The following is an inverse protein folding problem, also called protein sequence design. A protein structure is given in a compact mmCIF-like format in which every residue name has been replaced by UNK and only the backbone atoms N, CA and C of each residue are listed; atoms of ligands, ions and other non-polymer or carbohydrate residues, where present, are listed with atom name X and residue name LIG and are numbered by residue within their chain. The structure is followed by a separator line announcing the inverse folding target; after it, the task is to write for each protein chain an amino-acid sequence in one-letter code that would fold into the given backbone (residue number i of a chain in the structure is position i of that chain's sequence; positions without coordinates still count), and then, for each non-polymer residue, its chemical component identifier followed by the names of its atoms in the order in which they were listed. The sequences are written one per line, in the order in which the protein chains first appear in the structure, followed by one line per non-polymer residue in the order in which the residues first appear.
data_IF_880642935639
#
_entry.id   IF_880642935639
#
_cell.length_a   1.000
_cell.length_b   1.000
_cell.length_c   1.000
_cell.angle_alpha   90.00
_cell.angle_beta   90.00
_cell.angle_gamma   90.00
#
_symmetry.space_group_name_H-M   'P 1'
#
loop_
_entity.id
_entity.type
_entity.pdbx_description
1 polymer ?
#
# COMPACT_ATOMS: atom_id res chain seq x y z
N UNK A 1 5.70 -43.02 24.00
CA UNK A 1 4.43 -42.60 24.25
C UNK A 1 4.03 -41.20 23.71
N UNK A 2 4.91 -40.21 24.65
CA UNK A 2 4.66 -38.77 23.72
C UNK A 2 5.74 -38.08 22.95
N UNK A 3 6.92 -39.15 22.46
CA UNK A 3 7.34 -38.99 21.07
C UNK A 3 6.72 -38.91 20.13
N UNK A 4 5.59 -40.67 20.11
CA UNK A 4 4.78 -40.36 18.82
C UNK A 4 3.63 -39.45 18.24
N UNK A 5 3.41 -38.79 19.83
CA UNK A 5 2.14 -37.99 19.28
C UNK A 5 2.92 -36.51 18.66
N UNK A 6 4.07 -36.11 19.04
CA UNK A 6 4.02 -34.59 18.76
C UNK A 6 4.60 -35.06 17.18
N UNK A 7 5.11 -36.40 17.07
CA UNK A 7 5.33 -36.53 15.54
C UNK A 7 4.55 -36.60 14.39
N UNK A 8 3.39 -37.45 14.94
CA UNK A 8 2.26 -37.54 14.10
C UNK A 8 1.38 -36.05 13.99
N UNK A 9 1.07 -35.09 14.80
CA UNK A 9 1.00 -33.97 15.29
C UNK A 9 1.85 -33.11 13.49
N UNK A 10 3.38 -33.37 14.01
CA UNK A 10 3.98 -32.14 12.93
C UNK A 10 3.61 -33.12 11.51
N UNK A 11 3.57 -34.40 11.54
CA UNK A 11 3.38 -35.01 10.08
C UNK A 11 1.61 -34.65 9.56
N UNK A 12 1.04 -34.86 10.44
CA UNK A 12 -0.54 -33.91 10.44
C UNK A 12 0.01 -32.54 9.36
N UNK A 13 1.07 -31.83 10.12
CA UNK A 13 0.85 -30.36 9.56
C UNK A 13 1.57 -30.41 8.61
N UNK A 14 2.59 -31.13 8.63
CA UNK A 14 3.42 -31.29 6.73
C UNK A 14 2.27 -31.31 6.01
N UNK A 15 1.38 -32.07 6.38
CA UNK A 15 0.65 -33.44 5.10
C UNK A 15 -0.52 -31.81 4.77
N UNK A 16 -0.85 -31.19 5.43
CA UNK A 16 -1.92 -30.38 5.65
C UNK A 16 -1.30 -28.91 4.60
N UNK A 17 0.00 -28.67 5.37
CA UNK A 17 0.72 -27.76 4.36
C UNK A 17 0.94 -27.79 2.97
N UNK A 18 1.44 -29.29 2.96
CA UNK A 18 1.63 -29.74 1.39
C UNK A 18 0.74 -30.14 0.74
N UNK A 19 -0.42 -29.93 1.20
CA UNK A 19 -2.08 -29.87 0.30
C UNK A 19 -2.48 -28.64 -0.21
N UNK A 20 -1.96 -27.88 0.44
CA UNK A 20 -2.33 -26.37 0.46
C UNK A 20 -1.20 -25.61 -0.27
N UNK A 21 -0.03 -25.92 -0.28
CA UNK A 21 0.76 -25.38 -1.14
C UNK A 21 0.66 -26.18 -2.69
N UNK A 22 0.17 -27.45 -3.05
CA UNK A 22 0.31 -28.22 -3.92
C UNK A 22 -0.94 -27.52 -4.81
N UNK A 23 -1.96 -27.36 -4.31
CA UNK A 23 -3.37 -26.73 -4.50
C UNK A 23 -3.21 -25.36 -5.45
N UNK A 24 -2.29 -24.76 -5.09
CA UNK A 24 -1.76 -23.46 -5.47
C UNK A 24 -1.04 -23.70 -7.05
N UNK A 25 -0.16 -24.94 -7.04
CA UNK A 25 0.70 -25.04 -8.09
C UNK A 25 0.29 -26.49 -9.03
N UNK A 26 -0.99 -26.80 -8.90
CA UNK A 26 -1.87 -27.56 -9.93
C UNK A 26 -2.30 -27.12 -10.82
N UNK A 27 -1.05 -26.97 -11.72
CA UNK A 27 -0.84 -26.32 -13.25
C UNK A 27 -2.53 -26.28 -13.79
N UNK A 28 -2.51 -24.57 -13.58
CA UNK A 28 -3.44 -24.07 -14.60
C UNK A 28 -2.99 -25.11 -16.05
N UNK A 29 -4.43 -25.61 -16.24
CA UNK A 29 -4.69 -26.29 -17.64
C UNK A 29 -4.88 -25.55 -18.41
N UNK A 30 -3.62 -24.58 -19.25
CA UNK A 30 -3.77 -24.11 -20.70
C UNK A 30 -4.83 -24.93 -21.54
N UNK A 31 -6.00 -24.53 -21.37
CA UNK A 31 -7.04 -25.51 -22.84
C UNK A 31 -6.40 -25.36 -23.83
N UNK A 32 -5.55 -26.19 -24.41
CA UNK A 32 -5.26 -26.31 -25.95
C UNK A 32 -6.50 -26.41 -27.21
N UNK A 33 -7.09 -24.80 -26.96
CA UNK A 33 -8.68 -25.46 -27.48
C UNK A 33 -8.18 -25.77 -28.85
N UNK A 34 -8.73 -26.85 -29.68
CA UNK A 34 -8.76 -27.47 -30.80
C UNK A 34 -8.73 -26.83 -31.84
N UNK A 35 -7.54 -26.79 -32.87
CA UNK A 35 -7.63 -26.01 -34.12
C UNK A 35 -8.19 -27.05 -35.18
N UNK A 36 -9.85 -26.92 -35.54
CA UNK A 36 -10.51 -27.09 -36.46
C UNK A 36 -11.73 -26.85 -35.87
N UNK A 37 -12.01 -25.65 -36.78
CA UNK A 37 -13.24 -25.60 -37.65
C UNK A 37 -13.43 -24.22 -38.23
N UNK A 38 -13.04 -24.56 -39.98
CA UNK A 38 -13.03 -24.47 -41.02
C UNK A 38 -14.61 -24.32 -41.24
N UNK A 39 -14.74 -22.34 -41.15
CA UNK A 39 -16.66 -22.01 -42.41
C UNK A 39 -17.28 -22.17 -41.62
N UNK A 40 -17.69 -21.13 -41.02
CA UNK A 40 -18.50 -19.90 -41.14
C UNK A 40 -18.33 -18.45 -41.44
N UNK A 41 -17.95 -17.92 -42.35
CA UNK A 41 -17.93 -16.19 -43.12
C UNK A 41 -18.39 -15.76 -41.73
N UNK A 42 -18.04 -15.29 -40.69
CA UNK A 42 -18.84 -14.09 -39.70
C UNK A 42 -17.95 -12.72 -40.77
N UNK A 43 -18.80 -12.45 -41.35
CA UNK A 43 -18.59 -10.55 -41.51
C UNK A 43 -17.74 -10.17 -40.40
N UNK A 44 -16.71 -9.27 -41.59
CA UNK A 44 -15.89 -8.39 -40.19
C UNK A 44 -16.90 -6.97 -40.13
N UNK A 45 -17.86 -7.20 -39.49
CA UNK A 45 -18.07 -6.41 -38.67
C UNK A 45 -17.56 -5.92 -37.71
N UNK A 46 -16.35 -4.85 -37.44
CA UNK A 46 -15.45 -4.61 -36.45
C UNK A 46 -16.32 -2.87 -36.28
N UNK A 47 -17.27 -2.95 -35.56
CA UNK A 47 -17.69 -1.83 -35.01
C UNK A 47 -16.57 -1.30 -34.39
N UNK A 48 -15.61 -0.28 -35.32
CA UNK A 48 -14.81 0.88 -34.81
C UNK A 48 -15.12 1.99 -33.42
N UNK A 49 -15.65 1.74 -32.87
CA UNK A 49 -16.21 2.32 -31.54
C UNK A 49 -15.13 2.99 -31.32
N UNK A 50 -14.76 3.94 -31.75
CA UNK A 50 -14.13 5.22 -31.09
C UNK A 50 -14.77 6.26 -30.13
N UNK A 51 -14.95 4.97 -28.65
CA UNK A 51 -14.92 5.79 -27.74
C UNK A 51 -13.49 6.96 -27.59
N UNK A 52 -14.51 8.41 -27.55
CA UNK A 52 -13.45 9.19 -27.61
C UNK A 52 -13.51 9.67 -25.88
N UNK A 53 -12.44 9.04 -25.17
CA UNK A 53 -12.72 8.90 -23.76
C UNK A 53 -12.66 10.83 -23.42
N UNK A 54 -13.70 11.90 -23.43
CA UNK A 54 -13.31 13.17 -22.97
C UNK A 54 -11.75 12.72 -21.91
N UNK A 55 -11.08 13.68 -22.34
CA UNK A 55 -10.25 13.63 -20.97
C UNK A 55 -10.83 13.92 -19.81
N UNK A 56 -10.71 13.92 -18.59
CA UNK A 56 -11.40 13.90 -17.34
C UNK A 56 -10.30 15.24 -16.92
N UNK A 57 -11.31 16.05 -16.34
CA UNK A 57 -10.59 17.46 -15.97
C UNK A 57 -10.17 17.21 -14.81
N UNK A 58 -8.64 18.01 -14.75
CA UNK A 58 -7.71 17.63 -13.40
C UNK A 58 -8.85 18.57 -12.37
N UNK A 59 -8.40 17.15 -11.13
CA UNK A 59 -9.87 17.56 -9.66
C UNK A 59 -9.18 18.27 -8.50
N UNK A 60 -9.61 19.54 -8.29
CA UNK A 60 -9.33 20.12 -7.40
C UNK A 60 -10.09 19.75 -5.62
N UNK A 61 -8.98 18.99 -4.88
CA UNK A 61 -9.74 18.15 -3.85
C UNK A 61 -9.77 19.09 -2.68
N UNK A 62 -10.56 19.77 -1.95
CA UNK A 62 -10.72 20.76 -1.05
C UNK A 62 -11.89 20.27 -0.18
N UNK A 63 -12.45 20.89 1.31
CA UNK A 63 -13.02 20.50 2.13
C UNK A 63 -14.36 21.61 0.95
N UNK A 64 -14.23 22.25 0.33
CA UNK A 64 -15.31 23.26 -0.32
C UNK A 64 -15.87 22.99 -1.46
N UNK A 65 -14.70 21.79 -2.36
CA UNK A 65 -15.56 21.26 -3.59
C UNK A 65 -15.77 20.06 -3.50
N UNK A 66 -16.23 19.61 -2.28
CA UNK A 66 -17.00 18.03 -1.98
C UNK A 66 -17.92 18.47 -2.12
N UNK A 67 -18.68 18.95 -1.98
CA UNK A 67 -19.79 19.18 -2.18
C UNK A 67 -20.80 18.98 -3.96
N UNK A 68 -19.30 19.49 -4.58
CA UNK A 68 -19.63 19.73 -6.42
C UNK A 68 -18.90 18.13 -6.59
N UNK A 69 -17.84 17.52 -6.45
CA UNK A 69 -17.50 16.63 -6.32
C UNK A 69 -18.49 14.95 -6.38
N UNK A 70 -19.47 15.48 -5.17
CA UNK A 70 -20.57 14.46 -4.80
C UNK A 70 -21.41 14.35 -5.64
N UNK A 71 -21.83 15.62 -6.44
CA UNK A 71 -22.77 15.60 -7.54
C UNK A 71 -22.58 15.05 -8.75
N UNK A 72 -21.00 15.15 -9.39
CA UNK A 72 -20.78 14.38 -10.64
C UNK A 72 -20.24 12.51 -10.34
N UNK A 73 -19.83 12.45 -8.94
CA UNK A 73 -19.53 10.90 -8.84
C UNK A 73 -20.88 9.98 -8.97
N UNK A 74 -20.57 8.95 -9.73
CA UNK A 74 -21.18 7.37 -9.56
C UNK A 74 -21.77 7.29 -8.08
N UNK A 75 -22.48 6.84 -7.84
CA UNK A 75 -22.77 5.71 -6.42
C UNK A 75 -22.85 4.38 -6.89
N UNK A 76 -22.32 3.70 -6.05
CA UNK A 76 -21.80 2.34 -6.20
C UNK A 76 -21.85 1.56 -4.59
N UNK A 77 -22.82 0.37 -4.39
CA UNK A 77 -22.92 -0.20 -3.37
C UNK A 77 -21.40 -0.89 -2.84
N UNK A 78 -20.92 -1.50 -3.81
CA UNK A 78 -19.16 -1.73 -3.52
C UNK A 78 -18.28 -1.53 -4.81
N UNK A 79 -17.65 -0.34 -3.79
CA UNK A 79 -15.71 -0.06 -4.44
C UNK A 79 -15.46 -0.96 -4.13
N UNK A 80 -14.41 -1.63 -5.55
CA UNK A 80 -12.96 -1.79 -5.34
C UNK A 80 -12.14 -1.17 -5.57
N UNK A 81 -10.95 -0.96 -4.79
CA UNK A 81 -9.44 -0.36 -4.35
C UNK A 81 -8.76 -0.57 -5.83
N UNK A 82 -8.01 -0.05 -6.40
CA UNK A 82 -7.13 -0.77 -7.49
C UNK A 82 -5.35 0.45 -7.17
N UNK A 83 -4.90 0.02 -8.20
CA UNK A 83 -3.30 0.92 -8.54
C UNK A 83 -3.44 2.07 -8.80
N UNK A 84 -4.73 2.56 -9.53
CA UNK A 84 -4.88 3.75 -9.71
C UNK A 84 -6.06 4.38 -8.79
N UNK A 85 -6.34 4.14 -8.00
CA UNK A 85 -6.65 5.00 -6.67
C UNK A 85 -5.80 5.57 -5.57
N UNK A 86 -6.11 7.26 -6.27
CA UNK A 86 -5.29 8.17 -5.24
C UNK A 86 -5.65 8.56 -4.35
N UNK A 87 -7.05 8.50 -3.86
CA UNK A 87 -7.49 8.99 -2.80
C UNK A 87 -9.05 8.66 -2.06
N UNK A 88 -9.40 8.06 -1.25
CA UNK A 88 -10.75 7.64 -0.66
C UNK A 88 -10.73 8.78 0.34
N UNK A 89 -11.26 9.72 0.80
CA UNK A 89 -12.21 10.26 1.65
C UNK A 89 -12.92 10.11 2.33
N UNK A 90 -13.72 10.14 3.68
CA UNK A 90 -14.36 9.37 4.50
C UNK A 90 -15.12 10.81 4.51
N UNK A 91 -16.40 10.90 4.51
CA UNK A 91 -17.40 12.14 4.39
C UNK A 91 -18.76 12.20 5.33
N UNK A 92 -17.96 10.84 6.27
CA UNK A 92 -19.40 10.54 6.99
C UNK A 92 -19.89 11.80 8.42
N UNK A 93 -19.04 12.92 8.45
CA UNK A 93 -19.25 14.46 8.55
C UNK A 93 -20.14 15.11 7.88
N UNK A 94 -20.10 14.64 6.57
CA UNK A 94 -21.13 15.71 5.71
C UNK A 94 -22.10 15.47 5.48
N UNK A 95 -23.18 16.52 6.37
CA UNK A 95 -24.70 16.23 6.66
C UNK A 95 -25.76 15.89 5.43
N UNK A 96 -24.95 16.81 4.20
CA UNK A 96 -26.03 16.29 3.30
C UNK A 96 -25.93 15.37 2.34
N UNK A 97 -25.74 14.79 2.98
CA UNK A 97 -25.53 13.04 1.91
C UNK A 97 -25.27 11.73 2.27
N UNK A 98 -26.32 10.80 1.98
CA UNK A 98 -26.41 9.25 2.83
C UNK A 98 -24.86 9.12 2.70
N UNK A 99 -24.37 9.10 2.04
CA UNK A 99 -23.02 8.77 1.58
C UNK A 99 -21.82 8.65 2.63
N UNK A 100 -21.14 7.62 3.14
CA UNK A 100 -20.42 7.22 3.38
C UNK A 100 -18.51 7.81 3.48
N UNK A 101 -18.30 7.33 2.30
CA UNK A 101 -17.15 7.14 1.23
C UNK A 101 -16.98 8.00 -0.42
N UNK A 102 -16.27 8.48 -0.47
CA UNK A 102 -15.65 9.02 -2.06
C UNK A 102 -14.11 8.56 -2.07
N UNK A 103 -14.35 7.64 -3.33
CA UNK A 103 -13.08 7.23 -3.84
C UNK A 103 -12.80 7.94 -5.10
N UNK A 104 -11.34 8.28 -5.21
CA UNK A 104 -10.87 9.01 -6.24
C UNK A 104 -10.16 8.38 -7.30
N UNK A 105 -10.25 7.93 -8.83
CA UNK A 105 -9.43 6.90 -9.54
C UNK A 105 -8.87 8.09 -10.56
N UNK A 106 -7.27 7.79 -11.35
CA UNK A 106 -7.57 8.08 -12.16
C UNK A 106 -7.85 7.94 -13.55
N UNK A 107 -8.05 8.74 -14.84
CA UNK A 107 -8.84 8.89 -15.58
C UNK A 107 -10.22 7.78 -15.23
N UNK A 108 -10.71 7.98 -14.03
CA UNK A 108 -12.15 8.00 -13.92
C UNK A 108 -12.97 8.83 -12.95
N UNK A 109 -14.38 9.02 -13.13
CA UNK A 109 -15.09 10.37 -12.22
C UNK A 109 -14.96 9.81 -10.81
N UNK A 110 -15.53 10.64 -9.93
CA UNK A 110 -15.12 10.02 -8.36
C UNK A 110 -16.61 8.91 -8.16
N UNK A 111 -16.44 8.08 -7.63
CA UNK A 111 -17.61 6.95 -6.58
C UNK A 111 -17.70 7.32 -5.39
N UNK A 112 -18.39 6.96 -5.46
CA UNK A 112 -19.84 7.62 -3.93
C UNK A 112 -20.09 6.09 -3.08
N UNK A 113 -20.21 6.08 -2.17
CA UNK A 113 -20.51 4.74 -1.51
C UNK A 113 -21.41 5.36 0.17
N UNK A 114 -22.03 4.55 0.47
CA UNK A 114 -22.84 4.15 1.61
C UNK A 114 -21.20 3.51 2.48
N UNK A 115 -20.79 2.40 1.95
CA UNK A 115 -19.61 2.03 2.98
C UNK A 115 -18.49 2.68 3.33
N UNK A 116 -18.64 2.45 4.50
CA UNK A 116 -17.39 3.04 5.39
C UNK A 116 -15.63 2.73 4.71
N UNK A 117 -15.26 4.08 4.61
CA UNK A 117 -13.97 3.70 3.98
C UNK A 117 -12.69 2.15 4.50
N UNK A 118 -13.28 2.24 6.13
CA UNK A 118 -12.50 1.18 6.91
C UNK A 118 -12.96 -0.29 5.96
N UNK A 119 -14.04 -0.27 5.81
CA UNK A 119 -14.75 -1.56 4.86
C UNK A 119 -14.00 -1.83 3.77
N UNK A 120 -14.06 -0.64 2.82
CA UNK A 120 -13.43 -0.76 1.19
C UNK A 120 -12.04 -1.02 1.41
N UNK A 121 -11.56 -0.29 2.37
CA UNK A 121 -10.01 -0.40 2.71
C UNK A 121 -9.23 -1.99 3.23
N UNK A 122 -10.18 -2.55 4.50
CA UNK A 122 -9.79 -3.91 4.79
C UNK A 122 -10.25 -4.98 3.85
N UNK A 123 -11.32 -4.64 2.72
CA UNK A 123 -11.74 -5.42 1.40
C UNK A 123 -10.62 -5.31 0.82
N UNK A 124 -10.01 -4.47 0.59
CA UNK A 124 -8.52 -4.35 -0.49
C UNK A 124 -7.34 -4.93 0.27
N UNK A 125 -7.50 -4.85 1.87
CA UNK A 125 -5.78 -5.50 2.58
C UNK A 125 -5.92 -6.92 2.64
N UNK A 126 -7.43 -7.61 2.25
CA UNK A 126 -7.45 -9.08 2.37
C UNK A 126 -7.42 -9.72 1.26
N UNK A 127 -7.17 -9.00 -0.15
CA UNK A 127 -7.11 -9.20 -1.31
C UNK A 127 -5.90 -9.36 -1.94
N UNK A 128 -4.54 -8.52 -1.18
CA UNK A 128 -3.42 -8.61 -1.19
C UNK A 128 -2.52 -10.05 -0.69
N UNK A 129 -1.50 -10.56 -0.88
CA UNK A 129 -0.67 -11.51 -0.29
C UNK A 129 -0.05 -10.88 0.99
N UNK A 130 0.42 -9.46 1.11
CA UNK A 130 0.24 -9.46 2.33
C UNK A 130 -0.90 -8.64 2.82
N UNK A 131 -1.21 -8.68 3.97
CA UNK A 131 -2.36 -8.20 4.84
C UNK A 131 -2.29 -7.04 5.18
N UNK A 132 -2.83 -6.07 5.98
CA UNK A 132 -2.50 -4.92 6.83
C UNK A 132 -1.99 -5.11 8.18
N UNK A 133 -2.07 -6.69 8.86
CA UNK A 133 -1.94 -6.39 10.02
C UNK A 133 -0.28 -7.07 10.13
N UNK A 134 0.29 -7.73 8.91
CA UNK A 134 1.99 -7.82 8.51
C UNK A 134 2.74 -6.58 8.52
N UNK A 135 2.00 -5.86 7.83
CA UNK A 135 2.52 -4.08 7.57
C UNK A 135 2.48 -3.43 8.89
N UNK A 136 1.91 -3.74 9.40
CA UNK A 136 1.52 -2.96 10.72
C UNK A 136 2.79 -3.15 12.08
N UNK A 137 2.25 -4.58 11.68
CA UNK A 137 3.45 -5.42 12.82
C UNK A 137 4.79 -5.31 12.50
N UNK A 138 5.26 -4.54 11.26
CA UNK A 138 6.44 -4.77 10.78
C UNK A 138 7.07 -2.76 10.73
N UNK A 139 5.72 -2.25 11.13
CA UNK A 139 5.83 -0.43 11.29
C UNK A 139 6.09 -0.60 12.71
N UNK A 140 5.10 -1.35 13.36
CA UNK A 140 5.46 -1.69 14.92
C UNK A 140 6.82 -1.55 15.41
N UNK A 141 7.25 -2.97 14.58
CA UNK A 141 9.04 -2.88 15.12
C UNK A 141 9.92 -1.98 14.67
N UNK A 142 9.81 -0.84 13.37
CA UNK A 142 10.03 0.30 13.34
C UNK A 142 9.96 1.80 14.48
N UNK A 143 8.69 1.32 14.82
CA UNK A 143 8.30 2.23 16.08
C UNK A 143 7.51 2.90 15.35
N UNK A 144 6.51 2.34 14.60
CA UNK A 144 5.97 3.14 13.75
C UNK A 144 4.24 3.17 14.84
N UNK A 145 4.17 3.57 15.80
CA UNK A 145 3.08 3.20 16.63
C UNK A 145 1.38 3.35 15.78
N UNK A 146 1.71 4.76 15.51
CA UNK A 146 0.32 5.42 14.51
C UNK A 146 0.44 5.65 13.41
N UNK A 147 -0.65 6.01 12.74
CA UNK A 147 -1.02 5.97 11.55
C UNK A 147 0.04 5.60 10.18
N UNK A 148 0.37 4.04 10.20
CA UNK A 148 1.46 3.44 9.96
C UNK A 148 0.54 3.11 8.18
N UNK A 149 1.56 3.34 7.32
CA UNK A 149 1.40 3.66 6.07
C UNK A 149 0.92 1.93 5.28
N UNK A 150 0.02 1.37 4.84
CA UNK A 150 0.16 0.35 4.03
C UNK A 150 1.24 0.46 2.72
N UNK A 151 2.06 -0.28 2.18
CA UNK A 151 2.65 -0.69 1.76
C UNK A 151 2.67 -1.79 0.97
N UNK A 152 2.61 -2.04 -0.42
CA UNK A 152 2.54 -3.33 -1.56
C UNK A 152 2.93 -3.21 -2.69
N UNK A 153 4.24 -3.75 -2.98
CA UNK A 153 5.17 -3.08 -4.22
C UNK A 153 4.79 -1.85 -4.24
N UNK A 154 4.37 -1.34 -5.37
CA UNK A 154 4.45 0.17 -5.53
C UNK A 154 3.18 0.58 -5.22
N UNK A 155 2.35 0.02 -4.54
CA UNK A 155 0.69 0.52 -3.72
C UNK A 155 1.47 1.18 -2.48
N UNK A 156 0.89 2.15 -2.28
CA UNK A 156 1.31 2.88 -1.19
C UNK A 156 0.30 4.06 -0.58
N UNK A 157 -0.50 3.21 0.56
CA UNK A 157 -1.89 4.21 1.20
C UNK A 157 -1.36 4.46 2.36
N UNK A 158 -2.12 5.75 2.77
CA UNK A 158 -1.35 6.69 4.10
C UNK A 158 -2.81 7.23 4.77
N UNK A 159 -2.98 6.21 5.96
CA UNK A 159 -4.15 7.30 6.50
C UNK A 159 -3.71 8.68 6.63
N UNK A 160 -5.00 9.54 6.75
CA UNK A 160 -4.99 10.96 7.63
C UNK A 160 -5.00 10.66 9.05
N UNK A 161 -5.81 10.15 9.54
CA UNK A 161 -5.69 9.47 10.88
C UNK A 161 -5.19 8.07 11.80
N UNK A 162 -4.94 8.03 12.79
CA UNK A 162 -4.70 6.97 13.42
C UNK A 162 -5.63 5.89 12.88
N UNK A 163 -5.69 4.88 12.48
CA UNK A 163 -7.02 4.08 12.06
C UNK A 163 -6.76 3.07 13.52
N UNK A 164 -6.90 3.19 14.54
CA UNK A 164 -7.03 2.44 15.87
C UNK A 164 -8.43 2.27 15.87
N UNK A 165 -9.13 3.58 16.23
CA UNK A 165 -10.90 3.43 16.25
C UNK A 165 -11.42 3.77 15.56
N UNK A 166 -11.47 3.93 14.24
CA UNK A 166 -12.10 4.62 13.32
C UNK A 166 -12.03 4.36 12.21
N UNK A 167 -13.11 4.73 10.66
CA UNK A 167 -13.13 4.94 9.23
C UNK A 167 -11.80 6.54 9.58
N UNK A 168 -11.38 6.61 8.45
CA UNK A 168 -10.18 7.39 7.72
C UNK A 168 -9.88 7.54 6.52
N UNK A 169 -9.61 8.84 6.42
CA UNK A 169 -9.43 9.12 4.83
C UNK A 169 -8.62 8.38 4.57
N UNK A 170 -8.04 8.25 3.40
CA UNK A 170 -6.51 7.42 2.28
C UNK A 170 -5.94 8.11 1.47
N UNK A 171 -4.79 8.15 1.81
CA UNK A 171 -4.13 9.19 0.21
C UNK A 171 -3.52 8.41 0.07
N UNK A 172 -2.67 8.05 -1.53
CA UNK A 172 -2.28 7.24 -2.33
C UNK A 172 -0.40 7.90 -2.46
N UNK A 173 -0.06 7.72 -2.24
CA UNK A 173 1.26 7.90 -1.77
C UNK A 173 2.30 7.68 -3.65
N UNK A 174 1.74 7.13 -3.91
CA UNK A 174 2.53 6.09 -5.65
C UNK A 174 1.80 6.98 -6.42
N UNK A 175 0.65 7.98 -6.14
CA UNK A 175 0.62 8.95 -7.08
C UNK A 175 1.10 10.41 -6.85
N UNK A 176 1.22 10.60 -5.79
CA UNK A 176 1.49 11.88 -5.65
C UNK A 176 3.02 12.09 -6.71
N UNK A 177 3.29 13.38 -7.46
CA UNK A 177 4.17 13.57 -7.86
C UNK A 177 5.26 14.88 -7.11
N UNK A 178 4.66 15.53 -6.60
CA UNK A 178 5.01 16.74 -5.32
C UNK A 178 4.18 17.65 -4.68
N UNK A 179 4.55 18.05 -3.69
CA UNK A 179 4.06 18.65 -2.61
C UNK A 179 4.37 20.11 -2.27
N UNK A 180 3.27 21.00 -1.93
CA UNK A 180 4.04 22.63 -1.48
C UNK A 180 3.19 22.57 0.02
N UNK A 181 3.99 23.14 0.75
CA UNK A 181 3.52 23.64 2.16
C UNK A 181 2.80 25.13 2.30
N UNK A 182 1.12 24.98 2.84
CA UNK A 182 0.69 26.57 2.81
C UNK A 182 1.09 26.59 4.01
N UNK A 183 2.35 27.71 4.22
CA UNK A 183 2.58 28.62 5.24
C UNK A 183 1.79 29.32 6.31
N UNK A 184 0.97 29.43 5.41
CA UNK A 184 -0.24 30.20 6.60
C UNK A 184 -1.32 29.56 7.13
N UNK A 185 -2.23 28.14 6.25
CA UNK A 185 -3.26 27.43 6.59
C UNK A 185 -2.22 26.23 7.62
N UNK A 186 -1.18 26.01 7.84
CA UNK A 186 -0.53 25.05 8.21
C UNK A 186 -1.02 23.77 7.38
N UNK A 187 -1.49 23.87 6.18
CA UNK A 187 -1.56 22.75 5.03
C UNK A 187 -0.66 22.05 4.10
N UNK A 188 -0.58 20.84 3.49
CA UNK A 188 -0.20 20.44 2.69
C UNK A 188 -1.19 20.68 1.62
N UNK A 189 -0.35 21.06 0.20
CA UNK A 189 -0.98 20.99 -0.80
C UNK A 189 -0.35 19.42 -1.68
N UNK A 190 -1.21 18.86 -2.34
CA UNK A 190 -0.61 17.53 -3.02
C UNK A 190 -0.86 17.69 -4.36
N UNK A 191 -0.39 17.56 -5.35
CA UNK A 191 -0.20 17.39 -6.35
C UNK A 191 -0.08 16.21 -7.17
N UNK A 192 -1.03 15.39 -7.99
CA UNK A 192 -0.94 13.77 -8.35
C UNK A 192 -0.67 14.10 -9.45
N UNK A 193 -1.04 12.62 -10.26
CA UNK A 193 -0.55 12.47 -11.86
C UNK A 193 -1.92 12.82 -12.43
N UNK A 194 -1.81 13.58 -13.80
CA UNK A 194 -3.25 14.03 -14.31
C UNK A 194 -3.87 15.32 -13.68
N UNK A 195 -2.75 15.66 -12.73
CA UNK A 195 -2.80 17.33 -12.52
C UNK A 195 -3.94 17.25 -11.11
N UNK A 196 -4.54 15.99 -10.82
CA UNK A 196 -5.39 16.17 -9.81
C UNK A 196 -4.94 16.92 -8.39
N UNK A 197 -5.41 17.23 -7.74
CA UNK A 197 -5.01 18.31 -6.30
C UNK A 197 -5.84 17.91 -5.63
N UNK A 198 -4.68 18.03 -4.05
CA UNK A 198 -5.68 17.98 -3.01
C UNK A 198 -4.80 18.52 -1.92
N UNK A 199 -6.25 19.28 -0.98
CA UNK A 199 -5.45 19.80 0.22
C UNK A 199 -5.73 18.83 1.22
N UNK A 200 -4.17 18.67 1.87
CA UNK A 200 -4.50 17.61 2.77
C UNK A 200 -4.15 18.74 4.42
N UNK A 201 -5.08 18.18 5.32
CA UNK A 201 -5.22 18.86 7.07
C UNK A 201 -4.05 18.67 7.25
N UNK A 202 -2.94 18.29 7.32
CA UNK A 202 -1.69 17.99 7.72
C UNK A 202 -0.67 18.86 7.20
N UNK A 203 -0.03 19.01 8.64
CA UNK A 203 1.67 19.77 8.87
C UNK A 203 2.64 19.52 7.69
N UNK A 204 3.72 20.34 7.05
CA UNK A 204 4.39 19.80 6.14
C UNK A 204 5.78 18.39 6.75
N UNK A 205 5.59 18.61 8.43
CA UNK A 205 6.45 17.61 9.36
C UNK A 205 5.75 16.63 9.45
N UNK A 206 4.25 16.56 9.68
CA UNK A 206 3.33 15.08 9.53
C UNK A 206 3.66 14.73 8.02
N UNK A 207 3.19 14.95 7.24
CA UNK A 207 3.59 14.58 5.52
C UNK A 207 4.79 13.79 5.28
N UNK A 208 5.76 14.70 5.42
CA UNK A 208 7.31 14.04 5.45
C UNK A 208 7.28 12.88 6.56
N UNK A 209 7.22 13.44 7.90
CA UNK A 209 7.08 11.99 8.48
C UNK A 209 6.38 10.43 7.90
N UNK A 210 5.15 10.96 7.53
CA UNK A 210 4.34 10.09 6.74
C UNK A 210 5.12 9.80 5.43
N UNK A 211 5.85 10.33 4.47
CA UNK A 211 6.82 9.86 3.59
C UNK A 211 7.84 9.22 3.92
N UNK A 212 8.87 9.41 4.86
CA UNK A 212 9.65 8.30 5.10
C UNK A 212 9.71 7.40 5.78
N UNK A 213 8.32 6.88 6.66
CA UNK A 213 8.01 5.84 7.24
C UNK A 213 7.05 4.85 5.90
N UNK A 214 6.56 5.45 4.98
CA UNK A 214 6.38 4.56 3.81
C UNK A 214 7.97 4.39 2.72
N UNK A 215 8.84 5.10 2.92
CA UNK A 215 10.14 5.34 1.82
C UNK A 215 10.70 3.77 3.09
N UNK A 216 10.86 3.75 4.26
CA UNK A 216 11.67 2.37 4.97
C UNK A 216 10.45 1.57 4.71
N UNK A 217 9.79 1.08 4.42
CA UNK A 217 8.85 0.34 4.58
C UNK A 217 8.54 -0.56 3.09
N UNK A 218 9.00 0.71 2.24
CA UNK A 218 9.25 0.22 0.71
C UNK A 218 10.83 -0.19 0.48
N UNK A 219 11.67 0.26 1.15
CA UNK A 219 13.14 -0.20 1.15
C UNK A 219 13.04 -1.69 1.45
N UNK A 220 12.59 -2.23 3.31
CA UNK A 220 12.21 -3.24 3.35
C UNK A 220 11.98 -4.34 2.74
N UNK A 221 10.92 -4.12 1.72
CA UNK A 221 10.04 -4.74 1.34
C UNK A 221 10.69 -5.44 -0.02
N UNK A 222 11.13 -4.20 -0.46
CA UNK A 222 12.30 -4.38 -1.65
C UNK A 222 13.39 -5.24 -1.72
N UNK A 223 14.00 -5.24 -0.48
CA UNK A 223 15.35 -5.60 0.10
C UNK A 223 14.73 -7.43 0.11
N UNK A 224 13.76 -7.97 0.73
CA UNK A 224 12.92 -9.25 0.90
C UNK A 224 12.54 -9.66 -0.33
N UNK A 225 12.04 -8.75 -1.04
CA UNK A 225 11.63 -9.46 -2.79
C UNK A 225 13.36 -9.75 -3.42
N UNK A 226 14.23 -8.28 -3.68
CA UNK A 226 14.83 -9.04 -4.38
C UNK A 226 16.13 -10.09 -3.64
N UNK A 227 16.17 -10.29 -2.45
CA UNK A 227 17.06 -11.57 -1.84
C UNK A 227 16.34 -12.87 -2.54
N UNK A 228 14.61 -13.04 -2.33
CA UNK A 228 14.23 -13.83 -2.52
C UNK A 228 14.01 -14.12 -4.54
N UNK A 229 14.09 -13.05 -5.07
CA UNK A 229 14.06 -13.16 -6.62
C UNK A 229 15.75 -13.84 -6.70
N UNK A 230 16.66 -13.00 -6.56
CA UNK A 230 18.13 -13.43 -6.32
C UNK A 230 18.72 -14.40 -6.07
N UNK A 231 18.45 -15.61 -5.56
CA UNK A 231 17.69 -17.01 -4.63
C UNK A 231 17.33 -17.88 -5.77
N UNK A 232 16.12 -17.37 -6.49
CA UNK A 232 15.72 -18.15 -7.88
C UNK A 232 16.70 -17.51 -8.87
N UNK A 233 17.23 -17.05 -9.01
CA UNK A 233 18.29 -16.68 -10.21
C UNK A 233 17.86 -15.87 -11.24
N UNK A 234 16.76 -15.31 -10.71
CA UNK A 234 15.82 -13.41 -11.81
C UNK A 234 16.55 -12.63 -10.95
N UNK A 235 16.14 -11.70 -12.32
CA UNK A 235 16.39 -10.16 -11.39
C UNK A 235 15.19 -9.31 -11.87
N UNK A 236 15.08 -8.55 -10.71
CA UNK A 236 14.01 -7.49 -10.51
C UNK A 236 14.34 -6.37 -11.44
N UNK A 237 12.86 -6.55 -12.85
CA UNK A 237 13.18 -4.65 -13.67
C UNK A 237 12.49 -3.93 -12.69
N UNK A 238 12.75 -3.13 -12.30
CA UNK A 238 11.86 -2.26 -11.73
C UNK A 238 10.94 -1.40 -12.25
N UNK A 239 9.80 -1.42 -12.03
CA UNK A 239 8.48 -0.62 -12.71
C UNK A 239 8.78 1.18 -12.60
N UNK A 240 9.16 1.55 -13.30
CA UNK A 240 9.05 3.12 -13.27
C UNK A 240 8.00 3.49 -14.48
N UNK A 241 6.95 4.49 -13.70
CA UNK A 241 6.23 5.35 -14.61
C UNK A 241 7.42 6.37 -15.14
N UNK A 242 7.10 7.07 -16.59
CA UNK A 242 7.67 8.10 -17.31
C UNK A 242 7.67 9.01 -16.02
N UNK A 243 7.04 9.20 -15.03
CA UNK A 243 6.97 10.21 -14.24
C UNK A 243 7.36 9.73 -12.88
N UNK A 244 8.26 9.82 -11.56
CA UNK A 244 9.16 8.85 -10.72
C UNK A 244 7.71 9.96 -9.79
N UNK A 245 6.86 8.92 -8.65
CA UNK A 245 6.34 9.48 -7.55
C UNK A 245 7.48 10.25 -6.47
N UNK A 246 6.85 10.87 -5.32
CA UNK A 246 7.87 11.59 -4.67
C UNK A 246 8.38 10.35 -3.90
N UNK A 247 7.32 8.93 -3.60
CA UNK A 247 8.27 7.91 -3.06
C UNK A 247 9.87 7.48 -3.72
N UNK A 248 9.51 7.05 -5.27
CA UNK A 248 10.64 6.78 -5.80
C UNK A 248 11.29 7.76 -6.08
N UNK A 249 11.48 9.28 -6.08
CA UNK A 249 12.26 10.06 -5.91
C UNK A 249 13.03 9.87 -5.00
N UNK A 250 12.46 9.58 -3.40
CA UNK A 250 13.64 9.55 -2.36
C UNK A 250 14.10 8.22 -2.01
N UNK A 251 13.94 6.90 -3.11
CA UNK A 251 13.81 5.74 -2.95
C UNK A 251 15.50 5.60 -4.34
N UNK A 252 15.46 6.64 -5.31
CA UNK A 252 16.41 6.73 -6.33
C UNK A 252 17.35 7.77 -5.33
N UNK A 253 17.26 8.86 -5.05
CA UNK A 253 18.13 9.65 -3.89
C UNK A 253 19.24 8.78 -2.99
N UNK A 254 18.07 7.43 -2.67
CA UNK A 254 18.78 6.83 -1.22
C UNK A 254 19.62 5.25 -1.91
N UNK A 255 18.77 5.33 -3.18
CA UNK A 255 20.09 3.73 -3.60
C UNK A 255 21.65 4.28 -3.64
N UNK A 256 22.06 5.11 -3.59
CA UNK A 256 23.45 5.67 -3.80
C UNK A 256 24.32 5.78 -2.59
N UNK A 257 23.43 6.12 -1.40
CA UNK A 257 23.44 5.94 -0.26
C UNK A 257 23.68 5.13 0.77
N UNK A 258 23.09 4.33 0.55
CA UNK A 258 22.25 3.12 1.82
C UNK A 258 23.02 1.99 1.26
N UNK A 259 23.45 1.68 2.73
CA UNK A 259 24.13 -0.04 2.58
C UNK A 259 22.91 -0.90 3.60
N UNK A 260 22.82 -2.01 2.44
CA UNK A 260 21.34 -2.82 2.63
C UNK A 260 21.68 -3.51 3.94
N UNK A 261 21.08 -4.06 4.58
CA UNK A 261 21.15 -5.47 5.40
C UNK A 261 20.87 -6.42 5.03
N UNK A 262 21.43 -7.31 5.09
CA UNK A 262 20.98 -9.14 4.49
C UNK A 262 19.81 -9.21 5.21
N UNK A 263 19.14 -10.07 4.31
CA UNK A 263 17.93 -11.02 4.82
C UNK A 263 17.70 -11.52 6.15
N UNK A 264 18.98 -11.88 6.68
CA UNK A 264 18.83 -12.74 7.44
C UNK A 264 19.14 -11.35 9.00
N UNK A 265 19.84 -10.69 8.77
CA UNK A 265 19.65 -9.41 9.63
C UNK A 265 18.50 -8.95 9.91
N UNK A 266 17.46 -8.80 8.81
CA UNK A 266 16.29 -8.26 8.97
C UNK A 266 15.39 -9.27 9.47
N UNK A 267 15.35 -10.99 9.29
CA UNK A 267 15.06 -11.67 9.59
C UNK A 267 15.14 -11.83 11.33
N UNK A 268 16.60 -11.65 11.72
CA UNK A 268 16.97 -11.49 12.89
C UNK A 268 16.51 -10.41 14.01
N UNK A 269 16.18 -9.05 13.13
CA UNK A 269 15.43 -7.78 13.92
C UNK A 269 14.05 -8.50 14.64
N UNK A 270 13.40 -8.83 13.33
CA UNK A 270 11.88 -8.82 13.59
C UNK A 270 11.75 -10.19 14.46
N UNK A 271 12.55 -11.10 14.14
CA UNK A 271 12.10 -12.10 15.55
C UNK A 271 12.64 -12.03 16.80
N UNK A 272 13.57 -10.80 17.32
CA UNK A 272 13.92 -10.44 18.67
C UNK A 272 12.74 -9.43 18.75
N UNK A 273 12.53 -8.61 17.62
CA UNK A 273 11.08 -8.01 18.01
C UNK A 273 9.80 -8.47 18.68
N UNK A 274 9.52 -9.95 17.71
CA UNK A 274 8.44 -10.85 17.91
C UNK A 274 8.95 -11.65 19.60
N UNK A 275 10.02 -11.55 20.09
CA UNK A 275 10.81 -11.97 21.09
C UNK A 275 10.35 -11.29 22.26
N UNK A 276 10.64 -10.39 22.35
CA UNK A 276 10.34 -9.12 23.18
C UNK A 276 9.03 -8.66 23.83
N UNK A 277 7.82 -8.89 22.47
CA UNK A 277 6.59 -8.86 22.69
C UNK A 277 5.79 -9.51 23.57
N UNK A 278 6.79 -10.86 23.53
CA UNK A 278 6.28 -11.90 24.24
C UNK A 278 6.45 -11.92 25.32
N UNK A 279 8.07 -11.71 25.81
CA UNK A 279 8.07 -11.54 26.86
C UNK A 279 7.70 -10.23 28.21
N UNK A 280 7.53 -9.46 27.41
CA UNK A 280 6.65 -8.02 27.78
C UNK A 280 5.06 -8.16 27.94
N UNK A 281 4.22 -9.32 27.22
CA UNK A 281 3.32 -9.64 27.60
C UNK A 281 3.12 -10.58 28.26
N UNK A 282 4.04 -11.62 29.30
CA UNK A 282 4.21 -12.86 29.76
C UNK A 282 4.53 -11.96 31.00
N UNK A 283 5.80 -11.46 31.37
CA UNK A 283 6.21 -11.11 32.55
C UNK A 283 6.21 -9.70 32.68
N UNK A 284 5.37 -8.79 31.70
CA UNK A 284 5.61 -7.43 32.32
C UNK A 284 6.96 -6.95 32.30
N UNK A 285 7.51 -7.09 31.59
CA UNK A 285 8.88 -6.74 31.35
C UNK A 285 9.71 -6.80 30.14
N UNK A 286 9.56 -6.01 29.51
CA UNK A 286 10.62 -5.66 28.12
C UNK A 286 11.88 -5.72 28.03
N UNK A 287 12.20 -6.04 27.72
CA UNK A 287 14.13 -5.96 26.62
C UNK A 287 14.46 -4.30 26.59
N UNK A 288 15.19 -3.64 27.79
CA UNK A 288 15.41 -2.35 28.29
C UNK A 288 16.30 -1.88 27.16
N UNK A 289 16.54 -2.83 25.84
CA UNK A 289 17.35 -2.18 24.92
C UNK A 289 17.33 -2.06 23.54
N UNK A 290 15.36 -2.16 23.69
CA UNK A 290 14.83 -2.24 22.46
C UNK A 290 14.78 -1.64 21.29
N UNK A 291 14.62 -0.04 21.98
CA UNK A 291 14.92 1.33 21.50
C UNK A 291 16.39 1.40 21.00
N UNK A 292 17.34 0.82 21.63
CA UNK A 292 18.73 1.12 20.88
C UNK A 292 18.66 -0.27 19.41
N UNK A 293 18.16 -0.67 20.00
CA UNK A 293 18.41 -2.10 18.68
C UNK A 293 17.58 -1.99 17.59
N UNK A 294 16.54 -1.24 17.93
CA UNK A 294 15.74 -0.27 16.93
C UNK A 294 16.09 0.31 16.39
N UNK A 295 16.99 1.64 17.02
CA UNK A 295 17.74 3.07 16.48
C UNK A 295 19.13 2.53 15.08
N UNK A 296 19.77 1.24 15.88
CA UNK A 296 20.36 1.08 15.08
C UNK A 296 20.22 0.25 14.00
N UNK A 297 19.11 -0.65 13.72
CA UNK A 297 18.76 -1.19 12.87
C UNK A 297 18.07 0.24 12.09
N UNK A 298 17.32 1.05 12.11
CA UNK A 298 17.14 2.58 11.40
C UNK A 298 17.78 2.96 11.09
N UNK A 299 18.94 3.54 11.45
CA UNK A 299 19.96 3.85 11.10
C UNK A 299 20.13 3.41 9.60
N UNK A 300 20.08 2.78 9.18
CA UNK A 300 20.73 2.33 8.18
C UNK A 300 19.72 2.54 6.67
N UNK A 301 18.29 2.37 7.71
CA UNK A 301 17.15 2.90 6.30
C UNK A 301 17.44 4.57 6.22
N UNK A 302 17.18 5.14 7.44
CA UNK A 302 17.31 6.81 7.50
C UNK A 302 18.17 7.05 6.11
N UNK A 303 17.67 7.62 4.95
CA UNK A 303 18.37 8.68 4.07
C UNK A 303 17.98 10.13 5.12
N UNK A 304 19.21 10.49 4.82
CA UNK A 304 19.52 12.19 5.55
C UNK A 304 18.73 12.95 3.99
N UNK A 305 17.88 13.79 4.90
CA UNK A 305 16.68 14.20 3.54
C UNK A 305 17.70 15.37 3.21
N UNK A 306 18.36 14.79 1.76
CA UNK A 306 18.77 16.28 1.03
C UNK A 306 17.92 17.16 1.19
N UNK A 307 18.26 18.22 1.93
CA UNK A 307 17.51 19.76 1.43
C UNK A 307 17.21 20.02 0.51
N UNK A 308 16.25 19.90 -0.50
CA UNK A 308 15.79 20.27 -1.28
C UNK A 308 14.96 21.95 -1.38
N UNK A 309 16.01 22.63 -0.90
CA UNK A 309 16.24 23.87 -1.37
C UNK A 309 17.56 24.49 -2.08
N UNK A 310 17.01 24.82 -3.50
CA UNK A 310 17.80 25.96 -4.30
C UNK A 310 18.01 24.55 -5.34
#
# INVERSE_FOLDING_TARGET
MKEDFERDQQHGYYNNWRKSYYQFNEKSHINHFPSHLSEVYESNYYYKTTLIRKPISPLLITDKTISALLGISFEQSHILVNSKTFYIKDIRDVKDTPFNTIVFQLGALPLKTKEDSRTIMNRYFNKGPLNYQIIQYIGKSLGYHHRCPFVSGYEIFVPEKGSSNGSTSWYGLHHILDSVEDKKANHIQVYFREGHELQLNVSARSFNEQLERSVNLSILQQMVIDELVGLLHYTRTPYFTEELNIVQRRLKASTFTSTFHSIEKVLNFMSNYRVNEILETVFGVGNPYIDEIRRDFTLTLKNKPSSFNE
#
